data_IF_104058441084
#
_entry.id   IF_104058441084
#
_cell.length_a   1.000
_cell.length_b   1.000
_cell.length_c   1.000
_cell.angle_alpha   90.00
_cell.angle_beta   90.00
_cell.angle_gamma   90.00
#
_symmetry.space_group_name_H-M   'P 1'
#
loop_
_entity.id
_entity.type
_entity.pdbx_description
1 polymer ?
#
# COMPACT_ATOMS: atom_id res chain seq x y z
N UNK A 1 37.18 29.70 26.74
CA UNK A 1 38.11 27.73 26.99
C UNK A 1 36.95 27.45 27.40
N UNK A 2 36.20 26.33 26.43
CA UNK A 2 36.26 24.98 26.53
C UNK A 2 34.99 24.58 27.76
N UNK A 3 34.04 23.57 26.93
CA UNK A 3 34.27 22.77 25.66
C UNK A 3 32.36 22.81 25.22
N UNK A 4 32.13 22.19 24.20
CA UNK A 4 31.24 22.03 23.87
C UNK A 4 31.40 20.71 23.94
N UNK A 5 30.27 19.18 24.18
CA UNK A 5 29.07 18.98 23.47
C UNK A 5 28.35 18.21 23.95
N UNK A 6 26.98 17.36 24.01
CA UNK A 6 26.98 16.24 23.63
C UNK A 6 25.37 16.22 23.60
N UNK A 7 25.64 15.87 21.46
CA UNK A 7 23.87 15.74 20.94
C UNK A 7 23.81 14.44 21.60
N UNK A 8 22.42 14.15 22.64
CA UNK A 8 21.89 13.20 22.60
C UNK A 8 21.19 12.61 21.37
N UNK A 9 21.60 11.95 20.38
CA UNK A 9 20.97 10.83 19.69
C UNK A 9 20.37 9.63 20.36
N UNK A 10 19.28 9.31 20.27
CA UNK A 10 18.77 8.16 20.57
C UNK A 10 19.55 6.79 19.98
N UNK A 11 20.09 6.02 20.74
CA UNK A 11 20.36 4.98 19.92
C UNK A 11 19.22 4.03 19.58
N UNK A 12 19.63 3.80 18.22
CA UNK A 12 18.76 2.74 18.06
C UNK A 12 18.72 1.61 18.13
N UNK A 13 17.01 1.03 18.71
CA UNK A 13 17.27 -0.59 19.23
C UNK A 13 17.71 -1.42 17.89
N UNK A 14 18.71 -1.42 17.36
CA UNK A 14 19.23 -2.87 16.07
C UNK A 14 18.54 -3.98 16.28
N UNK A 15 18.45 -4.54 17.60
CA UNK A 15 18.08 -5.82 17.85
C UNK A 15 16.30 -5.82 17.66
N UNK A 16 15.84 -4.98 18.01
CA UNK A 16 14.05 -5.25 18.01
C UNK A 16 13.51 -5.02 16.38
N UNK A 17 15.04 -4.06 15.45
CA UNK A 17 14.27 -4.03 13.92
C UNK A 17 14.43 -5.36 13.45
N UNK A 18 15.81 -5.97 13.82
CA UNK A 18 16.57 -7.36 13.29
C UNK A 18 15.36 -8.57 13.27
N UNK A 19 14.87 -8.02 14.64
CA UNK A 19 14.04 -9.60 15.18
C UNK A 19 12.81 -9.20 14.07
N UNK A 20 12.28 -8.26 14.10
CA UNK A 20 11.18 -7.71 13.07
C UNK A 20 10.88 -8.21 11.59
N UNK A 21 12.83 -7.86 11.38
CA UNK A 21 13.06 -8.75 9.91
C UNK A 21 13.03 -9.69 9.57
N UNK A 22 13.31 -10.00 10.52
CA UNK A 22 13.74 -11.74 10.63
C UNK A 22 11.85 -12.36 10.18
N UNK A 23 10.85 -11.93 10.76
CA UNK A 23 9.78 -12.28 10.68
C UNK A 23 8.86 -11.97 9.23
N UNK A 24 9.19 -10.80 8.84
CA UNK A 24 8.63 -10.57 7.34
C UNK A 24 10.03 -11.37 6.24
N UNK A 25 11.30 -11.74 7.05
CA UNK A 25 11.30 -12.62 5.96
C UNK A 25 11.15 -14.13 5.96
N UNK A 26 11.05 -14.63 7.05
CA UNK A 26 10.75 -15.82 7.32
C UNK A 26 9.03 -16.06 6.70
N UNK A 27 8.06 -15.08 6.51
CA UNK A 27 6.77 -14.75 6.40
C UNK A 27 6.87 -14.77 4.96
N UNK A 28 7.93 -14.23 4.00
CA UNK A 28 7.87 -13.69 2.38
C UNK A 28 8.31 -15.55 2.22
N UNK A 29 9.23 -16.12 3.04
CA UNK A 29 9.69 -17.57 2.60
C UNK A 29 8.67 -18.18 2.15
N UNK A 30 7.63 -18.46 2.91
CA UNK A 30 6.47 -19.21 3.13
C UNK A 30 5.32 -19.19 2.18
N UNK A 31 5.00 -17.88 1.64
CA UNK A 31 4.33 -16.87 0.36
C UNK A 31 4.99 -17.31 -1.12
N UNK A 32 6.24 -17.11 -0.67
CA UNK A 32 6.63 -17.54 -2.55
C UNK A 32 6.91 -19.04 -2.35
N UNK A 33 7.72 -19.58 -1.80
CA UNK A 33 8.16 -21.02 -1.93
C UNK A 33 6.89 -22.10 -1.91
N UNK A 34 5.86 -21.70 -1.13
CA UNK A 34 4.96 -22.67 -0.75
C UNK A 34 3.82 -22.47 -1.73
N UNK A 35 3.60 -20.87 -0.92
CA UNK A 35 2.06 -20.52 -1.78
C UNK A 35 2.26 -20.13 -3.59
N UNK A 36 3.43 -19.84 -3.65
CA UNK A 36 3.62 -18.84 -5.28
C UNK A 36 3.03 -17.50 -5.48
N UNK A 37 3.26 -16.73 -4.37
CA UNK A 37 2.47 -15.50 -4.29
C UNK A 37 3.42 -14.45 -4.25
N UNK A 38 3.22 -13.58 -4.77
CA UNK A 38 4.45 -12.39 -4.71
C UNK A 38 4.47 -11.97 -3.31
N UNK A 39 5.13 -11.16 -2.68
CA UNK A 39 5.44 -10.94 -1.77
C UNK A 39 5.97 -9.40 -1.67
N UNK A 40 5.15 -8.58 -1.50
CA UNK A 40 5.31 -6.90 -1.02
C UNK A 40 5.61 -6.09 0.08
N UNK A 41 7.00 -6.18 0.30
CA UNK A 41 7.32 -5.45 2.07
C UNK A 41 6.96 -4.02 1.99
N UNK A 42 6.35 -3.59 3.16
CA UNK A 42 6.12 -1.63 3.08
C UNK A 42 7.36 -1.58 4.58
N UNK A 43 8.14 -0.99 3.92
CA UNK A 43 9.52 -0.60 4.74
C UNK A 43 9.14 1.11 5.09
N UNK A 44 8.21 1.52 5.11
CA UNK A 44 7.55 2.59 5.87
C UNK A 44 6.12 2.17 6.02
N UNK A 45 6.06 2.31 7.67
CA UNK A 45 4.47 1.69 8.13
C UNK A 45 4.00 2.31 9.39
N UNK A 46 3.45 3.58 9.35
CA UNK A 46 3.14 4.12 10.15
C UNK A 46 1.57 3.50 10.93
N UNK A 47 0.93 2.76 10.04
CA UNK A 47 -0.73 2.27 9.99
C UNK A 47 -0.32 0.89 10.58
N UNK A 48 0.57 0.55 10.52
CA UNK A 48 0.49 -1.35 11.39
C UNK A 48 0.16 -2.91 9.88
N UNK A 49 0.73 -2.05 8.70
CA UNK A 49 0.49 -3.38 7.65
C UNK A 49 1.95 -3.38 7.45
N UNK A 50 2.33 -4.56 7.33
CA UNK A 50 3.97 -4.49 7.04
C UNK A 50 4.47 -5.24 5.76
N UNK A 51 3.27 -5.81 5.00
CA UNK A 51 3.36 -6.30 3.57
C UNK A 51 2.19 -6.82 2.84
N UNK A 52 1.84 -7.21 1.68
CA UNK A 52 1.26 -7.34 1.03
C UNK A 52 1.55 -9.08 0.26
N UNK A 53 0.68 -9.66 0.06
CA UNK A 53 1.26 -11.13 -0.42
C UNK A 53 -0.23 -11.08 -1.88
N UNK A 54 0.20 -11.59 -3.06
CA UNK A 54 -0.63 -11.44 -4.00
C UNK A 54 -0.42 -12.77 -5.19
N UNK A 55 -1.42 -13.27 -5.42
CA UNK A 55 -1.31 -14.84 -6.17
C UNK A 55 -0.69 -14.06 -7.48
N UNK A 56 0.17 -14.63 -8.16
CA UNK A 56 1.06 -14.57 -9.66
C UNK A 56 -0.11 -15.00 -10.46
N UNK A 57 -1.09 -15.88 -10.36
CA UNK A 57 -2.09 -16.56 -11.12
C UNK A 57 -3.07 -16.76 -10.35
N UNK A 58 -4.10 -15.85 -10.91
CA UNK A 58 -5.72 -16.04 -11.01
C UNK A 58 -5.96 -17.03 -10.10
N UNK A 59 -7.10 -16.80 -8.78
CA UNK A 59 -7.11 -17.94 -8.46
C UNK A 59 -8.91 -18.08 -8.64
N UNK A 60 -9.38 -18.85 -9.36
CA UNK A 60 -10.66 -19.19 -9.80
C UNK A 60 -11.31 -17.83 -10.53
N UNK A 61 -10.13 -17.12 -11.37
CA UNK A 61 -10.01 -16.12 -12.14
C UNK A 61 -10.29 -14.85 -11.71
N UNK A 62 -9.92 -14.81 -10.34
CA UNK A 62 -10.04 -13.24 -9.47
C UNK A 62 -8.86 -12.86 -9.03
N UNK A 63 -8.03 -11.89 -8.87
CA UNK A 63 -7.30 -12.02 -8.29
C UNK A 63 -7.19 -11.62 -7.11
N UNK A 64 -6.23 -11.81 -6.14
CA UNK A 64 -5.77 -12.43 -4.33
C UNK A 64 -4.96 -11.66 -4.10
N UNK A 65 -5.20 -10.55 -3.48
CA UNK A 65 -4.68 -9.91 -2.36
C UNK A 65 -4.80 -9.82 -1.03
N UNK A 66 -4.00 -9.87 -0.03
CA UNK A 66 -3.74 -9.91 1.33
C UNK A 66 -2.98 -8.94 1.82
N UNK A 67 -3.51 -8.09 2.85
CA UNK A 67 -2.48 -7.42 3.85
C UNK A 67 -1.81 -8.30 4.87
N UNK A 68 -0.81 -8.22 5.47
CA UNK A 68 -0.26 -8.57 6.70
C UNK A 68 0.22 -7.76 7.69
N UNK A 69 -0.20 -8.06 8.59
CA UNK A 69 0.61 -7.29 9.85
C UNK A 69 1.35 -8.54 10.06
N UNK A 70 3.08 -8.53 10.76
CA UNK A 70 3.60 -9.61 11.01
C UNK A 70 4.25 -8.93 12.27
N UNK A 71 4.28 -10.07 13.41
CA UNK A 71 4.86 -9.83 14.93
C UNK A 71 5.94 -10.89 15.17
N UNK A 72 6.65 -10.74 15.31
CA UNK A 72 8.08 -11.13 16.01
C UNK A 72 8.41 -11.79 17.39
N UNK A 73 8.73 -12.64 17.67
CA UNK A 73 9.18 -12.67 19.46
C UNK A 73 8.45 -13.80 19.82
N UNK A 74 8.52 -14.35 20.85
CA UNK A 74 8.13 -15.08 21.92
C UNK A 74 7.31 -14.42 22.89
N UNK A 75 7.54 -13.26 23.21
CA UNK A 75 6.18 -12.48 23.68
C UNK A 75 4.77 -12.89 23.24
N UNK A 76 4.68 -12.39 21.99
CA UNK A 76 3.79 -12.80 21.07
C UNK A 76 2.45 -13.70 21.42
N UNK A 77 3.19 -14.98 21.80
CA UNK A 77 2.88 -16.67 21.51
C UNK A 77 2.76 -16.84 22.95
N UNK A 78 1.58 -16.00 23.68
CA UNK A 78 0.89 -16.32 25.21
C UNK A 78 -0.12 -16.87 24.65
N UNK A 79 -0.04 -18.41 25.70
CA UNK A 79 -0.99 -19.37 25.32
C UNK A 79 -1.89 -19.23 26.33
N UNK A 80 -3.48 -19.71 25.14
CA UNK A 80 -4.84 -19.69 25.81
C UNK A 80 -4.96 -21.49 25.50
N UNK A 81 -4.78 -22.42 26.50
CA UNK A 81 -5.51 -23.58 26.47
C UNK A 81 -4.19 -24.36 25.59
N UNK A 82 -5.02 -24.81 24.23
CA UNK A 82 -3.86 -25.65 22.96
C UNK A 82 -3.48 -24.30 22.17
N UNK A 83 -4.28 -23.39 21.76
CA UNK A 83 -3.92 -22.06 21.19
C UNK A 83 -3.11 -21.07 21.43
N UNK A 84 -2.96 -20.26 21.27
CA UNK A 84 -2.14 -18.74 21.47
C UNK A 84 -3.13 -17.23 21.68
N UNK A 85 -3.18 -15.99 22.25
CA UNK A 85 -4.20 -15.33 22.12
C UNK A 85 -3.15 -13.71 22.23
N UNK A 86 -3.37 -12.99 21.05
CA UNK A 86 -2.50 -11.57 20.83
C UNK A 86 -3.69 -11.03 21.19
N UNK A 87 -3.35 -9.55 21.87
CA UNK A 87 -3.31 -8.35 22.18
C UNK A 87 -3.41 -7.23 21.22
N UNK A 88 -3.65 -6.65 20.53
CA UNK A 88 -3.46 -5.14 19.79
C UNK A 88 -4.12 -3.93 20.44
N UNK A 89 -3.57 -2.94 20.47
CA UNK A 89 -4.25 -1.98 20.45
C UNK A 89 -5.73 -1.67 19.48
N UNK A 90 -6.59 -1.16 20.25
CA UNK A 90 -8.12 -0.40 19.34
C UNK A 90 -8.01 0.21 18.38
N UNK A 91 -6.99 0.81 17.96
CA UNK A 91 -6.39 1.94 16.81
C UNK A 91 -6.07 0.81 15.44
N UNK A 92 -5.84 -0.31 15.67
CA UNK A 92 -5.16 -0.92 14.60
C UNK A 92 -6.26 -2.08 14.85
N UNK A 93 -7.29 -2.36 15.59
CA UNK A 93 -8.76 -2.77 15.33
C UNK A 93 -9.49 -2.04 14.31
N UNK A 94 -10.06 -0.96 14.18
CA UNK A 94 -10.67 0.23 13.78
C UNK A 94 -9.66 0.20 12.13
N UNK A 95 -8.49 0.20 12.43
CA UNK A 95 -7.69 0.11 10.88
C UNK A 95 -7.59 -1.05 10.15
N UNK A 96 -7.58 -2.07 10.61
CA UNK A 96 -7.39 -3.81 9.61
C UNK A 96 -9.03 -4.12 9.64
N UNK A 97 -9.84 -3.88 10.70
CA UNK A 97 -11.25 -4.37 10.36
C UNK A 97 -11.48 -3.59 8.85
N UNK A 98 -11.26 -2.22 8.63
CA UNK A 98 -12.14 -1.54 7.39
C UNK A 98 -11.06 -1.28 6.59
N UNK A 99 -9.89 -2.13 6.32
CA UNK A 99 -8.74 -1.85 5.50
C UNK A 99 -9.57 -2.78 4.41
N UNK A 100 -8.92 -2.09 2.87
CA UNK A 100 -9.89 -2.49 1.95
C UNK A 100 -9.75 -4.08 1.35
N UNK A 101 -8.16 -4.13 1.63
CA UNK A 101 -7.63 -6.13 1.96
C UNK A 101 -8.17 -6.37 3.00
N UNK A 102 -8.76 -7.89 3.15
CA UNK A 102 -8.00 -8.68 4.25
C UNK A 102 -7.21 -8.80 4.82
N UNK A 103 -7.54 -8.34 6.08
CA UNK A 103 -5.51 -8.31 6.75
C UNK A 103 -5.77 -9.55 7.73
N UNK A 104 -4.29 -10.27 7.70
CA UNK A 104 -4.04 -11.29 8.39
C UNK A 104 -2.72 -10.88 9.91
N UNK A 105 -3.41 -11.23 10.55
CA UNK A 105 -1.57 -11.27 11.35
C UNK A 105 -1.21 -12.65 11.59
N UNK A 106 0.07 -12.35 10.93
CA UNK A 106 0.91 -13.58 11.38
C UNK A 106 2.04 -13.38 12.55
N UNK A 107 2.00 -14.06 13.06
CA UNK A 107 3.04 -14.41 14.31
C UNK A 107 4.19 -15.23 13.92
N UNK A 108 5.91 -15.03 14.50
CA UNK A 108 6.92 -15.43 14.16
C UNK A 108 7.13 -15.53 15.37
N UNK A 109 7.74 -16.98 15.73
CA UNK A 109 8.96 -17.45 16.63
C UNK A 109 10.20 -18.01 16.66
N UNK A 110 11.35 -16.98 16.51
CA UNK A 110 12.63 -17.29 16.11
C UNK A 110 12.77 -18.71 17.09
N UNK A 111 12.68 -18.65 18.14
CA UNK A 111 13.09 -19.73 19.09
C UNK A 111 12.98 -21.39 18.63
N UNK A 112 11.67 -21.81 18.15
CA UNK A 112 11.17 -23.05 17.83
C UNK A 112 10.50 -23.12 16.20
N UNK A 113 10.78 -21.63 15.44
CA UNK A 113 10.75 -21.36 13.64
C UNK A 113 9.19 -21.68 13.60
N UNK A 114 8.59 -21.02 14.22
CA UNK A 114 6.73 -21.39 14.16
C UNK A 114 6.68 -20.02 13.58
N UNK A 115 5.74 -19.91 12.31
CA UNK A 115 4.61 -19.32 11.70
C UNK A 115 3.62 -19.40 12.18
N UNK A 116 2.75 -18.53 13.15
CA UNK A 116 0.87 -18.87 12.77
C UNK A 116 0.83 -17.89 12.08
N UNK A 117 -0.92 -18.02 11.83
CA UNK A 117 -1.28 -16.92 11.24
C UNK A 117 -3.14 -16.97 11.90
N UNK A 118 -3.50 -15.70 11.69
CA UNK A 118 -5.14 -15.72 11.99
C UNK A 118 -5.72 -14.46 11.15
N UNK A 119 -6.79 -14.77 10.54
CA UNK A 119 -7.47 -13.25 9.44
C UNK A 119 -8.29 -12.73 10.93
N UNK A 120 -8.09 -11.16 10.65
CA UNK A 120 -8.50 -10.52 11.73
C UNK A 120 -9.76 -10.30 11.39
N UNK A 121 -10.72 -10.30 11.95
CA UNK A 121 -12.24 -10.40 11.47
C UNK A 121 -12.95 -9.89 12.79
N UNK A 122 -13.70 -9.02 13.13
CA UNK A 122 -13.95 -8.37 14.16
C UNK A 122 -15.07 -9.42 15.31
N UNK A 123 -15.93 -10.50 14.42
CA UNK A 123 -16.32 -11.74 14.97
C UNK A 123 -15.56 -12.50 15.64
N UNK A 124 -14.29 -12.60 15.44
CA UNK A 124 -13.02 -13.19 16.11
C UNK A 124 -12.94 -12.89 17.45
N UNK A 125 -12.99 -11.26 17.25
CA UNK A 125 -11.79 -10.17 17.78
C UNK A 125 -12.97 -10.63 19.66
N UNK A 126 -12.55 -9.96 21.09
CA UNK A 126 -13.24 -9.61 21.78
C UNK A 126 -12.50 -8.37 22.45
N UNK A 127 -13.35 -7.38 22.64
CA UNK A 127 -12.90 -5.91 22.82
C UNK A 127 -13.00 -6.06 24.28
N UNK A 128 -11.59 -5.41 24.87
CA UNK A 128 -11.53 -4.95 26.04
C UNK A 128 -11.58 -3.00 26.40
N UNK A 129 -11.19 -2.90 27.64
CA UNK A 129 -11.88 -1.30 27.82
C UNK A 129 -10.91 -0.48 26.65
N UNK A 130 -9.23 -0.77 26.67
CA UNK A 130 -8.15 -0.23 26.02
C UNK A 130 -7.62 -1.10 24.96
N UNK A 131 -7.90 -2.47 24.63
CA UNK A 131 -7.27 -2.86 23.52
C UNK A 131 -8.33 -4.22 23.34
N UNK A 132 -8.06 -5.03 22.12
CA UNK A 132 -8.69 -6.26 22.33
C UNK A 132 -7.77 -7.25 22.03
N UNK A 133 -8.38 -8.78 21.42
CA UNK A 133 -7.47 -9.75 21.80
C UNK A 133 -8.40 -10.45 20.75
N UNK A 134 -7.50 -11.56 19.73
CA UNK A 134 -7.71 -12.42 18.98
C UNK A 134 -7.09 -13.77 19.10
N UNK A 135 -7.60 -14.74 19.09
CA UNK A 135 -7.32 -16.57 19.12
C UNK A 135 -6.66 -16.79 18.02
N UNK A 136 -5.45 -16.99 18.23
CA UNK A 136 -5.00 -17.60 17.13
C UNK A 136 -4.35 -19.19 17.21
N UNK A 137 -5.42 -20.29 17.07
CA UNK A 137 -5.45 -21.42 16.91
C UNK A 137 -3.90 -22.22 16.68
N UNK A 138 -3.65 -22.92 17.30
CA UNK A 138 -2.34 -23.75 16.88
C UNK A 138 -2.34 -24.47 16.18
N UNK A 139 -3.17 -25.08 15.22
CA UNK A 139 -3.14 -25.17 14.10
C UNK A 139 -3.05 -24.21 13.14
N UNK A 140 -2.99 -23.02 13.29
CA UNK A 140 -2.52 -22.42 11.73
C UNK A 140 -1.41 -22.06 12.17
N UNK A 141 -0.66 -22.88 11.34
CA UNK A 141 1.02 -22.75 10.78
C UNK A 141 0.52 -22.45 9.92
N UNK A 142 1.44 -21.47 9.67
CA UNK A 142 1.71 -20.63 7.91
C UNK A 142 2.79 -21.72 7.20
N UNK A 143 1.99 -22.67 6.37
CA UNK A 143 2.85 -23.27 5.38
C UNK A 143 1.47 -23.97 4.40
N UNK A 144 1.74 -24.81 3.39
CA UNK A 144 0.82 -24.73 1.85
C UNK A 144 0.14 -25.07 2.35
N UNK A 145 -0.72 -26.05 3.79
CA UNK A 145 -1.55 -26.44 3.94
C UNK A 145 -2.97 -25.18 4.59
N UNK A 146 -2.03 -24.08 4.78
CA UNK A 146 -2.71 -22.69 4.71
C UNK A 146 -2.96 -22.09 3.26
N UNK A 147 -2.28 -22.71 2.17
CA UNK A 147 -2.62 -21.58 1.01
C UNK A 147 -4.03 -21.88 0.38
N UNK A 148 -4.85 -22.67 0.65
CA UNK A 148 -6.68 -22.57 0.87
C UNK A 148 -7.26 -21.36 1.49
N UNK A 149 -6.81 -21.50 2.79
CA UNK A 149 -7.66 -20.51 3.46
C UNK A 149 -7.47 -18.74 3.02
N UNK A 150 -6.17 -18.37 2.23
CA UNK A 150 -5.93 -17.25 1.77
C UNK A 150 -6.42 -17.17 0.30
N UNK A 151 -6.22 -18.09 -0.37
CA UNK A 151 -7.25 -18.45 -1.67
C UNK A 151 -8.67 -18.14 -1.42
N UNK A 152 -9.25 -18.58 -0.20
CA UNK A 152 -10.75 -18.31 -0.10
C UNK A 152 -11.23 -17.10 0.72
N UNK A 153 -10.34 -16.09 0.76
CA UNK A 153 -10.60 -14.76 1.29
C UNK A 153 -11.33 -13.89 -0.30
N UNK A 154 -12.13 -13.09 0.38
CA UNK A 154 -12.70 -11.73 -0.54
C UNK A 154 -11.71 -11.23 -1.51
N UNK A 155 -12.01 -11.43 -3.38
CA UNK A 155 -11.24 -10.33 -3.98
C UNK A 155 -11.61 -9.23 -3.70
N UNK A 156 -10.53 -8.54 -3.95
CA UNK A 156 -10.72 -7.00 -4.68
C UNK A 156 -10.96 -7.00 -6.22
N UNK A 157 -12.00 -5.94 -6.25
CA UNK A 157 -12.36 -5.68 -7.89
C UNK A 157 -11.20 -4.79 -8.33
N UNK A 158 -10.87 -5.57 -10.15
CA UNK A 158 -9.58 -5.38 -10.62
C UNK A 158 -9.43 -3.60 -10.36
N UNK A 159 -9.88 -2.46 -10.11
CA UNK A 159 -9.77 -1.06 -10.08
C UNK A 159 -9.30 -0.84 -8.61
N UNK A 160 -9.91 -1.87 -7.65
CA UNK A 160 -9.34 -1.79 -6.06
C UNK A 160 -7.82 -1.84 -6.32
N UNK A 161 -7.38 -2.88 -6.97
CA UNK A 161 -6.45 -3.65 -6.68
C UNK A 161 -5.50 -2.41 -7.31
N UNK A 162 -5.58 -1.87 -8.37
CA UNK A 162 -5.02 -0.79 -9.08
C UNK A 162 -4.77 0.01 -7.98
N UNK A 163 -6.08 0.83 -7.46
CA UNK A 163 -5.76 1.51 -6.50
C UNK A 163 -4.83 1.62 -5.20
N UNK A 164 -4.91 0.08 -4.90
CA UNK A 164 -4.00 0.25 -3.94
C UNK A 164 -2.68 -0.01 -3.58
N UNK A 165 -2.39 -0.87 -5.72
CA UNK A 165 -0.97 -0.34 -6.22
C UNK A 165 -0.33 0.86 -6.14
N UNK A 166 -1.29 1.53 -6.41
CA UNK A 166 -1.35 3.17 -6.92
C UNK A 166 -0.28 3.71 -5.13
N UNK A 167 -1.45 3.67 -4.55
CA UNK A 167 -1.28 3.76 -2.96
C UNK A 167 0.19 3.49 -1.92
N UNK A 168 0.61 2.15 -3.18
CA UNK A 168 1.98 1.73 -1.90
C UNK A 168 3.06 2.18 -3.03
N UNK A 169 2.83 3.03 -3.97
CA UNK A 169 3.22 3.86 -4.86
C UNK A 169 3.83 5.13 -4.90
N UNK A 170 3.05 6.04 -4.53
CA UNK A 170 2.65 7.29 -4.29
C UNK A 170 4.26 7.72 -4.54
N UNK A 171 5.17 7.98 -3.51
CA UNK A 171 6.10 8.41 -3.44
C UNK A 171 6.98 7.79 -4.51
N UNK A 172 7.01 6.57 -4.94
CA UNK A 172 7.85 6.63 -6.16
C UNK A 172 7.07 6.91 -7.43
N UNK A 173 6.17 7.04 -7.91
CA UNK A 173 5.17 7.64 -9.13
C UNK A 173 5.40 9.14 -8.93
N UNK A 174 5.42 9.47 -7.69
CA UNK A 174 5.54 11.53 -7.79
C UNK A 174 7.20 11.68 -8.43
N UNK A 175 8.25 10.57 -7.61
CA UNK A 175 9.75 10.95 -8.32
C UNK A 175 9.52 10.48 -9.14
N UNK A 176 9.07 9.37 -9.84
CA UNK A 176 9.14 9.14 -11.15
C UNK A 176 8.45 10.05 -12.02
N UNK A 177 7.81 10.90 -11.80
CA UNK A 177 6.72 11.83 -12.53
C UNK A 177 8.11 13.11 -13.23
N UNK A 178 8.88 13.05 -12.04
CA UNK A 178 9.70 14.66 -11.79
C UNK A 178 11.14 14.11 -12.44
N UNK A 179 11.68 12.55 -12.59
CA UNK A 179 13.07 12.53 -13.13
C UNK A 179 13.13 11.42 -13.75
N UNK A 180 14.24 11.09 -14.44
CA UNK A 180 14.26 9.73 -15.58
C UNK A 180 14.22 8.84 -14.76
N UNK A 181 13.49 7.93 -14.61
CA UNK A 181 13.04 6.56 -13.51
C UNK A 181 14.03 5.18 -14.30
N UNK A 182 15.11 4.85 -13.81
CA UNK A 182 15.48 2.97 -14.49
C UNK A 182 14.93 1.82 -13.57
N UNK A 183 14.62 0.86 -14.00
CA UNK A 183 14.49 -0.18 -13.41
C UNK A 183 15.04 -1.02 -13.34
N UNK A 184 16.33 -1.69 -12.82
CA UNK A 184 17.04 -2.17 -13.25
C UNK A 184 16.70 -4.33 -12.42
N UNK A 185 16.43 -5.03 -13.47
CA UNK A 185 16.50 -6.59 -12.62
C UNK A 185 17.00 -7.57 -12.98
N UNK A 186 17.06 -8.12 -12.08
CA UNK A 186 18.42 -9.66 -12.79
C UNK A 186 17.29 -10.92 -12.65
N UNK A 187 17.74 -11.26 -13.80
CA UNK A 187 16.81 -12.39 -14.09
C UNK A 187 18.10 -13.70 -14.24
N UNK A 188 17.77 -14.79 -12.95
CA UNK A 188 18.79 -15.66 -13.00
C UNK A 188 18.26 -16.90 -13.74
N UNK A 189 18.83 -17.37 -14.72
CA UNK A 189 17.98 -18.13 -15.93
C UNK A 189 18.24 -19.41 -15.56
N UNK A 190 19.22 -19.82 -14.43
CA UNK A 190 18.94 -21.34 -14.31
C UNK A 190 18.15 -21.50 -12.83
N UNK A 191 17.48 -20.92 -12.36
CA UNK A 191 17.21 -20.93 -11.07
C UNK A 191 15.70 -21.18 -10.98
N UNK A 192 15.24 -21.33 -10.12
CA UNK A 192 13.38 -21.39 -9.85
C UNK A 192 12.86 -20.67 -9.24
N UNK A 193 14.02 -19.72 -8.88
CA UNK A 193 13.46 -18.13 -8.46
C UNK A 193 13.82 -17.38 -9.31
N UNK A 194 13.49 -16.89 -10.57
CA UNK A 194 13.97 -15.93 -11.75
C UNK A 194 14.69 -14.56 -11.94
N UNK A 195 13.38 -14.09 -11.30
CA UNK A 195 13.56 -12.35 -11.03
C UNK A 195 13.88 -12.22 -10.15
N UNK A 196 14.56 -11.56 -9.72
CA UNK A 196 15.53 -11.46 -8.13
C UNK A 196 15.84 -9.74 -8.37
N UNK A 197 16.01 -8.97 -7.00
CA UNK A 197 16.42 -7.90 -7.25
C UNK A 197 15.90 -6.80 -7.81
N UNK A 198 15.59 -5.35 -7.79
CA UNK A 198 14.58 -4.41 -8.28
C UNK A 198 15.62 -3.74 -7.82
N UNK A 199 16.65 -3.07 -8.72
CA UNK A 199 17.27 -1.59 -8.29
C UNK A 199 17.05 -0.38 -9.18
N UNK A 200 16.28 0.39 -8.41
CA UNK A 200 15.62 1.67 -8.81
C UNK A 200 16.82 2.93 -8.91
N UNK A 201 16.81 3.27 -10.03
CA UNK A 201 17.83 4.73 -10.09
C UNK A 201 16.96 5.80 -10.81
N UNK A 202 17.27 6.90 -9.99
CA UNK A 202 16.54 8.25 -10.59
C UNK A 202 18.18 8.87 -11.56
N UNK A 203 17.74 9.46 -12.73
CA UNK A 203 18.40 10.22 -13.80
C UNK A 203 19.05 9.69 -14.16
N UNK A 204 20.31 9.67 -13.82
CA UNK A 204 21.50 8.10 -14.02
C UNK A 204 21.53 6.62 -13.51
N UNK A 205 21.88 6.04 -14.17
CA UNK A 205 22.28 4.39 -13.55
C UNK A 205 24.24 4.52 -13.28
N UNK A 206 23.98 4.90 -11.95
CA UNK A 206 25.54 5.47 -11.28
C UNK A 206 25.24 4.59 -10.11
N UNK A 207 26.55 4.11 -9.52
CA UNK A 207 26.90 3.80 -8.00
C UNK A 207 26.44 3.17 -7.71
N UNK A 208 25.35 3.55 -6.51
CA UNK A 208 24.71 2.67 -5.61
C UNK A 208 22.85 3.05 -6.05
N UNK A 209 22.30 2.23 -6.39
CA UNK A 209 20.58 2.31 -6.21
C UNK A 209 20.31 3.35 -5.46
N UNK A 210 19.24 4.20 -6.00
CA UNK A 210 18.33 5.12 -4.69
C UNK A 210 17.50 4.12 -4.34
N UNK A 211 16.70 3.00 -4.49
CA UNK A 211 16.13 2.04 -3.93
C UNK A 211 16.31 0.82 -4.31
N UNK A 212 16.79 -0.44 -3.51
CA UNK A 212 16.84 -1.66 -3.40
C UNK A 212 15.75 -2.66 -2.81
N UNK A 213 15.24 -2.81 -3.71
CA UNK A 213 13.65 -3.99 -3.71
C UNK A 213 14.32 -5.53 -3.42
N UNK A 214 14.44 -6.37 -2.40
CA UNK A 214 14.82 -7.67 -2.34
C UNK A 214 13.49 -8.46 -2.85
N UNK A 215 13.53 -8.84 -3.95
CA UNK A 215 12.18 -9.54 -4.43
C UNK A 215 12.99 -10.94 -4.91
N UNK A 216 12.28 -11.91 -4.96
CA UNK A 216 12.38 -13.01 -4.96
C UNK A 216 11.17 -13.91 -5.99
N UNK A 217 11.21 -13.92 -7.49
CA UNK A 217 9.67 -13.97 -7.73
C UNK A 217 10.14 -15.75 -8.73
N UNK A 218 9.20 -16.61 -9.10
CA UNK A 218 9.03 -17.65 -9.63
C UNK A 218 8.14 -17.74 -11.26
N UNK A 219 8.93 -16.80 -11.89
CA UNK A 219 8.20 -16.56 -13.20
C UNK A 219 9.55 -15.56 -13.89
N UNK A 220 9.22 -15.93 -15.29
CA UNK A 220 10.21 -16.03 -16.49
C UNK A 220 9.44 -14.89 -17.49
N UNK A 221 8.18 -14.24 -16.92
CA UNK A 221 7.45 -13.29 -17.30
C UNK A 221 8.03 -11.84 -16.39
N UNK A 222 8.60 -11.56 -17.18
CA UNK A 222 8.67 -9.83 -16.79
C UNK A 222 8.33 -8.94 -16.91
N UNK A 223 7.08 -9.25 -17.91
CA UNK A 223 5.26 -8.29 -18.29
C UNK A 223 4.71 -8.40 -17.04
N UNK A 224 4.47 -9.86 -16.63
CA UNK A 224 3.57 -10.12 -15.59
C UNK A 224 4.08 -9.40 -14.64
N UNK A 225 5.28 -9.66 -14.12
CA UNK A 225 5.89 -8.76 -12.90
C UNK A 225 5.53 -7.25 -13.06
N UNK A 226 5.81 -6.15 -13.64
CA UNK A 226 5.71 -4.78 -14.02
C UNK A 226 4.38 -5.26 -14.01
N UNK A 227 3.37 -5.42 -14.25
CA UNK A 227 1.65 -5.29 -14.26
C UNK A 227 1.08 -5.26 -13.31
N UNK A 228 1.82 -6.22 -12.58
CA UNK A 228 1.21 -6.80 -11.18
C UNK A 228 1.75 -6.12 -9.70
N UNK A 229 2.90 -5.93 -10.30
CA UNK A 229 3.41 -4.44 -8.67
C UNK A 229 3.97 -3.81 -9.30
N UNK A 230 3.94 -3.45 -10.92
CA UNK A 230 4.17 -1.44 -11.02
C UNK A 230 3.06 -1.32 -12.21
N UNK A 231 1.77 -1.08 -11.85
CA UNK A 231 0.56 -1.36 -12.70
C UNK A 231 0.71 0.13 -13.03
N UNK A 232 0.82 0.91 -12.39
CA UNK A 232 1.27 2.33 -12.80
C UNK A 232 2.06 2.96 -13.37
N UNK A 233 3.42 2.14 -14.09
CA UNK A 233 4.51 2.24 -15.27
C UNK A 233 3.87 2.12 -16.32
N UNK A 234 4.14 2.95 -17.26
CA UNK A 234 4.78 2.50 -18.56
C UNK A 234 6.57 2.31 -18.99
N UNK A 235 6.73 1.62 -19.26
CA UNK A 235 8.39 1.02 -19.76
C UNK A 235 8.78 0.63 -21.10
N UNK A 236 9.69 0.90 -21.09
CA UNK A 236 10.97 0.27 -22.12
C UNK A 236 11.98 -0.14 -22.21
N UNK A 237 12.52 -0.73 -22.36
CA UNK A 237 13.80 -1.23 -22.66
C UNK A 237 14.88 0.10 -23.43
N UNK A 238 15.75 0.50 -21.93
CA UNK A 238 16.42 1.77 -22.30
C UNK A 238 17.65 1.39 -22.94
N UNK A 239 18.29 0.27 -22.76
CA UNK A 239 19.47 -0.97 -23.54
C UNK A 239 19.29 -2.31 -23.65
N UNK A 240 20.16 -2.70 -24.33
CA UNK A 240 20.22 -4.23 -24.54
C UNK A 240 20.43 -4.92 -23.45
N UNK A 241 19.90 -6.24 -23.30
CA UNK A 241 20.04 -6.97 -22.03
C UNK A 241 21.57 -7.52 -22.14
N UNK A 242 21.70 -7.41 -20.74
CA UNK A 242 23.24 -7.27 -20.23
C UNK A 242 23.76 -8.90 -19.24
N UNK A 243 24.39 -9.76 -19.69
CA UNK A 243 24.41 -11.06 -19.22
C UNK A 243 25.64 -10.48 -18.45
N UNK A 244 25.81 -11.06 -16.88
CA UNK A 244 26.76 -11.45 -15.97
C UNK A 244 27.07 -12.76 -15.72
N UNK A 245 28.66 -12.87 -16.08
CA UNK A 245 29.35 -14.15 -15.77
C UNK A 245 27.89 -14.99 -16.43
N UNK A 246 27.21 -15.37 -17.82
CA UNK A 246 26.38 -16.80 -17.56
C UNK A 246 25.71 -16.66 -17.06
N UNK A 247 25.39 -16.59 -16.17
CA UNK A 247 23.95 -16.57 -14.57
C UNK A 247 22.99 -15.39 -14.77
N UNK A 248 23.45 -14.25 -14.99
CA UNK A 248 22.32 -13.15 -14.76
C UNK A 248 22.56 -12.88 -15.79
N UNK A 249 21.09 -12.18 -15.74
CA UNK A 249 20.65 -11.26 -17.47
C UNK A 249 20.13 -9.85 -16.85
N UNK A 250 20.64 -8.60 -16.87
CA UNK A 250 20.31 -7.53 -16.46
C UNK A 250 18.97 -6.96 -17.91
N UNK A 251 17.85 -6.71 -17.41
CA UNK A 251 16.76 -6.13 -17.87
C UNK A 251 16.72 -4.72 -17.09
N UNK A 252 16.91 -3.60 -17.93
CA UNK A 252 17.21 -2.34 -17.71
C UNK A 252 15.98 -1.67 -18.54
N UNK A 253 15.07 -0.87 -17.60
CA UNK A 253 14.12 -0.19 -17.80
C UNK A 253 14.05 1.25 -17.89
N UNK A 254 13.75 2.07 -19.12
CA UNK A 254 13.26 2.98 -18.63
C UNK A 254 11.92 3.23 -18.14
N UNK A 255 11.39 3.82 -17.24
CA UNK A 255 9.74 3.94 -16.33
C UNK A 255 9.36 5.35 -16.03
N UNK A 256 8.07 5.78 -16.46
CA UNK A 256 7.47 6.54 -16.41
C UNK A 256 5.73 6.40 -15.86
N UNK A 257 5.31 7.13 -15.25
CA UNK A 257 4.22 6.68 -14.30
C UNK A 257 3.33 7.31 -15.92
N UNK A 258 1.92 6.49 -16.06
CA UNK A 258 1.16 6.54 -16.88
C UNK A 258 -0.07 7.29 -16.64
N UNK A 259 -0.56 7.97 -17.54
CA UNK A 259 -1.55 9.40 -17.29
C UNK A 259 -2.33 9.13 -16.11
N UNK A 260 -3.12 7.57 -15.95
CA UNK A 260 -3.67 7.38 -14.93
C UNK A 260 -3.63 7.58 -13.71
N UNK A 261 -2.31 6.89 -13.78
CA UNK A 261 -1.54 7.15 -12.18
C UNK A 261 -0.99 8.53 -11.58
N UNK A 262 -1.11 9.39 -12.23
CA UNK A 262 -0.84 10.76 -12.05
C UNK A 262 -1.89 11.42 -11.80
N UNK A 263 -3.01 11.31 -12.57
CA UNK A 263 -4.47 11.22 -12.49
C UNK A 263 -5.02 11.04 -10.98
N UNK A 264 -4.13 10.02 -9.94
CA UNK A 264 -4.69 9.67 -9.16
C UNK A 264 -3.88 10.29 -8.18
N UNK A 265 -2.92 10.32 -8.12
CA UNK A 265 -2.16 11.45 -7.45
C UNK A 265 -2.54 13.10 -6.74
N UNK A 266 -3.17 13.24 -8.36
CA UNK A 266 -3.81 14.88 -8.17
C UNK A 266 -4.82 14.66 -7.29
N UNK A 267 -6.11 13.64 -7.52
CA UNK A 267 -7.29 13.54 -6.78
C UNK A 267 -7.09 12.96 -5.25
N UNK A 268 -5.99 12.46 -4.69
CA UNK A 268 -5.42 11.92 -3.37
C UNK A 268 -4.97 13.18 -2.61
N UNK A 269 -4.20 14.08 -3.68
CA UNK A 269 -3.97 15.16 -2.79
C UNK A 269 -5.12 16.32 -2.66
N UNK A 270 -5.95 16.81 -3.99
CA UNK A 270 -7.10 16.95 -3.48
C UNK A 270 -7.94 16.21 -2.27
N UNK A 271 -7.96 15.26 -2.10
CA UNK A 271 -8.68 14.47 -0.86
C UNK A 271 -8.01 14.78 0.57
N UNK A 272 -6.65 14.88 0.25
CA UNK A 272 -6.25 15.68 1.61
C UNK A 272 -6.07 16.87 1.68
N UNK A 273 -6.22 17.66 0.66
CA UNK A 273 -5.97 19.24 0.94
C UNK A 273 -7.29 19.33 1.32
N UNK A 274 -8.50 19.35 1.02
CA UNK A 274 -9.44 19.57 1.03
C UNK A 274 -10.02 20.45 -0.09
N UNK A 275 -11.03 21.32 -0.16
CA UNK A 275 -11.72 22.06 -1.10
C UNK A 275 -11.01 23.69 -0.88
N UNK A 276 -10.14 23.58 -2.00
CA UNK A 276 -9.28 25.17 -2.29
C UNK A 276 -10.06 25.84 -1.65
N UNK A 277 -9.26 27.43 -1.13
CA UNK A 277 -10.32 28.62 -1.00
C UNK A 277 -10.55 29.37 -1.84
N UNK A 278 -11.77 28.97 -2.69
CA UNK A 278 -12.00 29.74 -3.43
C UNK A 278 -13.14 31.01 -3.43
N UNK A 279 -13.07 31.82 -4.05
CA UNK A 279 -14.11 32.78 -3.72
C UNK A 279 -15.41 32.59 -4.30
N UNK A 280 -16.43 32.50 -3.59
CA UNK A 280 -17.89 32.47 -4.52
C UNK A 280 -18.41 33.06 -5.28
N UNK A 281 -18.62 32.82 -6.67
CA UNK A 281 -18.90 33.90 -7.66
C UNK A 281 -19.89 34.29 -7.19
N UNK A 282 -20.03 35.66 -7.46
CA UNK A 282 -20.68 36.65 -7.47
C UNK A 282 -21.97 36.37 -8.10
N UNK A 283 -23.44 36.67 -7.91
CA UNK A 283 -24.68 36.27 -8.77
C UNK A 283 -24.48 37.46 -9.92
N UNK A 284 -24.83 37.44 -10.82
CA UNK A 284 -24.69 38.47 -12.38
C UNK A 284 -25.51 39.38 -12.03
N UNK A 285 -25.05 40.81 -12.20
CA UNK A 285 -26.01 41.94 -12.37
C UNK A 285 -27.51 41.60 -12.82
N UNK A 286 -28.37 41.30 -11.86
CA UNK A 286 -29.62 41.72 -12.51
C UNK A 286 -29.55 42.70 -13.53
N UNK A 287 -29.71 42.81 -14.58
CA UNK A 287 -29.92 43.66 -16.18
C UNK A 287 -31.68 44.37 -15.64
N UNK A 288 -32.39 43.35 -14.95
CA UNK A 288 -34.17 43.79 -15.19
C UNK A 288 -34.54 43.90 -13.66
N UNK A 289 -33.41 43.81 -12.55
CA UNK A 289 -33.46 44.15 -11.54
C UNK A 289 -34.21 45.98 -11.57
N UNK A 290 -35.67 45.91 -11.04
CA UNK A 290 -35.84 47.14 -10.63
C UNK A 290 -35.03 47.49 -9.90
N UNK A 291 -34.65 49.30 -10.20
CA UNK A 291 -33.94 50.11 -9.35
C UNK A 291 -35.42 50.34 -8.40
N UNK A 292 -34.91 50.85 -6.85
CA UNK A 292 -35.73 50.76 -6.13
C UNK A 292 -36.97 52.10 -6.29
N UNK A 293 -36.45 52.65 -7.41
CA UNK A 293 -37.44 53.96 -8.04
C UNK A 293 -38.15 53.20 -8.94
N UNK A 294 -38.05 52.60 -10.25
CA UNK A 294 -38.48 51.62 -11.08
C UNK A 294 -39.69 50.83 -10.22
N UNK A 295 -39.49 50.33 -9.16
CA UNK A 295 -40.04 49.35 -8.29
C UNK A 295 -41.11 50.39 -7.79
N UNK A 296 -41.07 51.18 -7.04
CA UNK A 296 -42.04 52.29 -6.40
C UNK A 296 -42.58 53.30 -7.16
N UNK A 297 -42.33 53.19 -8.98
CA UNK A 297 -43.18 53.75 -10.01
C UNK A 297 -44.19 53.04 -10.13
N UNK A 298 -44.00 51.79 -10.49
CA UNK A 298 -44.66 50.39 -11.05
C UNK A 298 -45.61 50.14 -9.79
N UNK A 299 -45.33 49.82 -8.51
CA UNK A 299 -46.00 50.20 -7.57
C UNK A 299 -47.28 51.67 -7.76
N UNK A 300 -47.28 52.78 -7.50
CA UNK A 300 -47.44 53.80 -7.41
C UNK A 300 -48.36 54.03 -8.64
N UNK A 301 -47.85 53.55 -9.89
CA UNK A 301 -48.80 53.37 -11.12
C UNK A 301 -50.10 52.43 -10.91
N UNK A 302 -49.45 51.14 -10.45
CA UNK A 302 -50.34 50.05 -10.05
C UNK A 302 -51.63 50.48 -9.34
N UNK A 303 -50.94 51.15 -7.76
CA UNK A 303 -51.89 51.75 -6.96
C UNK A 303 -53.30 52.59 -7.79
N UNK A 304 -52.75 53.54 -8.06
CA UNK A 304 -53.35 54.51 -9.48
C UNK A 304 -54.55 53.85 -9.60
N UNK A 305 -53.99 52.54 -11.10
CA UNK A 305 -55.27 51.84 -11.68
C UNK A 305 -55.96 51.03 -10.93
N UNK A 306 -55.77 50.94 -9.72
CA UNK A 306 -56.49 50.41 -8.82
C UNK A 306 -57.47 50.89 -7.62
N UNK A 307 -57.46 52.47 -8.04
CA UNK A 307 -58.31 53.08 -7.78
C UNK A 307 -59.69 53.34 -8.37
N UNK A 308 -60.61 53.26 -7.83
CA UNK A 308 -61.82 53.17 -8.41
C UNK A 308 -62.24 54.60 -8.98
N UNK A 309 -62.10 55.41 -7.98
CA UNK A 309 -62.64 56.62 -7.33
C UNK A 309 -61.51 57.88 -7.84
N UNK A 310 -60.59 57.54 -8.55
CA UNK A 310 -59.45 58.40 -9.03
C UNK A 310 -59.89 58.37 -10.62
#
# INVERSE_FOLDING_TARGET
MTTTDENWEPEEDWDSELTSRLGVHESNGVFLKEFGWLFREITVSDRGIDAYAEAIKPVKGKVKIVALQIKTGSSYFRKRGNDFIYYGKMRHLEYWTTYPLPVFIIMYNPHDNALLWQRVERDKCKLHKKHWSIVIPSSNVLNFSAKAAFEATESLAPAEALRANFELDDELIEYSAESDTYFVWEEWVNKSLTFRNLKVYFDEIAGTPDLSIEYAIPTNDLHLIMTRLFPWAEYSYDRPLREIQGEVVLHVLKVKPRPAALAYLEAEKFFKDGYPDEVAPSPPDDEDAWTDDEYNAFMMKRAIEKDPYG
#
